data_IF_266013841013
#
_entry.id   IF_266013841013
#
_cell.length_a   1.000
_cell.length_b   1.000
_cell.length_c   1.000
_cell.angle_alpha   90.00
_cell.angle_beta   90.00
_cell.angle_gamma   90.00
#
_symmetry.space_group_name_H-M   'P 1'
#
loop_
_entity.id
_entity.type
_entity.pdbx_description
1 polymer ?
#
# COMPACT_ATOMS: atom_id res chain seq x y z
N UNK A 1 -33.59 -24.55 7.64
CA UNK A 1 -32.68 -23.81 6.61
C UNK A 1 -32.34 -22.47 8.13
N UNK A 2 -31.01 -22.90 8.57
CA UNK A 2 -30.97 -21.21 9.31
C UNK A 2 -30.06 -20.42 7.86
N UNK A 3 -30.49 -19.19 8.49
CA UNK A 3 -29.86 -17.88 7.72
C UNK A 3 -28.46 -17.97 8.84
N UNK A 4 -27.84 -17.78 8.43
CA UNK A 4 -26.11 -17.59 8.92
C UNK A 4 -25.99 -15.66 8.66
N UNK A 5 -26.67 -15.24 9.61
CA UNK A 5 -26.56 -13.62 9.96
C UNK A 5 -24.57 -13.51 9.88
N UNK A 6 -24.49 -13.16 8.77
CA UNK A 6 -22.91 -13.46 8.40
C UNK A 6 -22.42 -11.45 9.78
N UNK A 7 -21.91 -11.86 10.68
CA UNK A 7 -21.77 -10.49 11.43
C UNK A 7 -21.20 -9.52 10.64
N UNK A 8 -21.24 -8.42 10.58
CA UNK A 8 -20.68 -7.57 9.83
C UNK A 8 -19.41 -7.31 10.99
N UNK A 9 -18.34 -7.76 10.62
CA UNK A 9 -16.69 -7.49 11.15
C UNK A 9 -16.64 -5.84 11.12
N UNK A 10 -16.44 -5.72 12.10
CA UNK A 10 -16.47 -4.08 12.31
C UNK A 10 -14.77 -3.70 11.53
N UNK A 11 -14.22 -2.99 10.82
CA UNK A 11 -13.09 -3.30 10.05
C UNK A 11 -12.63 -1.85 10.85
N UNK A 12 -11.18 -1.84 11.72
CA UNK A 12 -10.68 -0.61 12.05
C UNK A 12 -10.35 0.13 11.29
N UNK A 13 -10.36 1.45 11.02
CA UNK A 13 -10.08 2.93 10.52
C UNK A 13 -9.85 2.69 8.94
N UNK A 14 -10.05 1.88 7.74
CA UNK A 14 -9.97 2.76 6.62
C UNK A 14 -9.26 3.84 6.23
N UNK A 15 -7.92 4.53 6.08
CA UNK A 15 -7.23 5.58 5.77
C UNK A 15 -7.44 5.50 4.51
N UNK A 16 -7.60 6.76 3.52
CA UNK A 16 -7.68 6.57 1.99
C UNK A 16 -7.15 7.77 1.91
N UNK A 17 -6.24 8.41 0.69
CA UNK A 17 -6.28 9.60 0.50
C UNK A 17 -6.27 9.13 -1.22
N UNK A 18 -6.39 10.28 -1.88
CA UNK A 18 -6.40 10.78 -3.47
C UNK A 18 -5.30 11.29 -4.25
N UNK A 19 -4.32 10.46 -4.26
CA UNK A 19 -3.15 11.30 -5.35
C UNK A 19 -3.11 12.00 -6.11
N UNK A 20 -4.38 11.96 -6.96
CA UNK A 20 -4.40 12.80 -7.93
C UNK A 20 -3.64 14.40 -7.48
N UNK A 21 -3.03 14.71 -8.63
CA UNK A 21 -2.34 16.87 -8.38
C UNK A 21 -1.12 16.80 -8.10
N UNK A 22 -0.89 18.00 -7.31
CA UNK A 22 0.66 17.93 -7.15
C UNK A 22 0.99 18.32 -5.76
N UNK A 23 -0.04 17.67 -4.31
CA UNK A 23 0.24 17.73 -3.18
C UNK A 23 -0.08 16.35 -2.74
N UNK A 24 0.96 15.09 -3.49
CA UNK A 24 1.12 14.08 -3.39
C UNK A 24 1.71 13.54 -1.98
N UNK A 25 2.89 14.02 -1.83
CA UNK A 25 3.69 13.88 -0.91
C UNK A 25 3.46 14.58 1.03
N UNK A 26 2.79 15.55 0.82
CA UNK A 26 1.90 16.06 2.02
C UNK A 26 0.73 14.98 2.55
N UNK A 27 -0.09 14.50 1.48
CA UNK A 27 -1.09 14.11 1.53
C UNK A 27 -0.40 12.19 2.47
N UNK A 28 0.18 11.76 1.24
CA UNK A 28 0.55 10.46 1.90
C UNK A 28 1.05 10.64 3.38
N UNK A 29 1.90 11.74 3.54
CA UNK A 29 2.37 11.26 5.33
C UNK A 29 1.66 11.79 6.38
N UNK A 30 0.06 12.79 5.63
CA UNK A 30 -0.87 12.54 6.76
C UNK A 30 -1.61 11.56 6.88
N UNK A 31 -1.71 11.07 5.92
CA UNK A 31 -2.37 9.66 5.46
C UNK A 31 -1.42 8.29 6.54
N UNK A 32 -0.43 7.86 6.45
CA UNK A 32 0.57 7.63 6.87
C UNK A 32 0.75 7.59 8.68
N UNK A 33 0.60 9.25 9.16
CA UNK A 33 0.39 9.32 10.54
C UNK A 33 -1.12 9.31 11.06
N UNK A 34 -1.71 8.95 10.60
CA UNK A 34 -3.42 8.78 10.66
C UNK A 34 -3.54 7.68 11.04
N UNK A 35 -3.17 6.76 10.13
CA UNK A 35 -3.31 5.09 10.39
C UNK A 35 -2.72 4.41 11.07
N UNK A 36 -1.27 5.19 12.04
CA UNK A 36 -0.17 4.56 12.55
C UNK A 36 -0.21 5.86 13.65
N UNK A 37 -0.57 6.19 13.80
CA UNK A 37 -0.23 7.31 15.28
C UNK A 37 -0.20 6.21 16.19
N UNK A 38 -0.62 5.44 16.59
CA UNK A 38 -0.40 4.78 18.25
C UNK A 38 0.58 3.52 18.11
N UNK A 39 1.22 3.66 16.68
CA UNK A 39 2.20 2.17 16.83
C UNK A 39 3.60 2.67 16.86
N UNK A 40 4.39 1.61 17.48
CA UNK A 40 6.10 2.04 17.61
C UNK A 40 6.75 2.93 16.19
N UNK A 41 7.51 3.60 16.80
CA UNK A 41 8.21 4.23 15.43
C UNK A 41 9.26 3.61 14.54
N UNK A 42 9.56 2.61 14.83
CA UNK A 42 10.14 1.39 13.90
C UNK A 42 9.18 0.93 13.07
N UNK A 43 7.72 0.37 13.76
CA UNK A 43 6.83 0.02 13.04
C UNK A 43 6.64 0.95 11.81
N UNK A 44 6.05 2.06 12.05
CA UNK A 44 5.77 3.26 11.42
C UNK A 44 6.71 3.85 10.17
N UNK A 45 8.16 3.79 10.64
CA UNK A 45 9.13 4.00 9.95
C UNK A 45 9.50 2.48 8.70
N UNK A 46 9.14 0.87 9.08
CA UNK A 46 9.26 0.18 8.13
C UNK A 46 7.87 1.04 7.09
N UNK A 47 6.58 0.60 7.97
CA UNK A 47 5.06 0.47 6.93
C UNK A 47 5.55 1.53 5.74
N UNK A 48 6.29 2.61 6.53
CA UNK A 48 6.62 4.39 5.91
C UNK A 48 6.70 4.25 4.20
N UNK A 49 8.26 3.08 4.46
CA UNK A 49 9.12 2.64 3.95
C UNK A 49 8.54 1.88 2.44
N UNK A 50 7.39 1.01 2.43
CA UNK A 50 6.51 0.06 2.46
C UNK A 50 6.09 0.99 1.49
N UNK A 51 4.96 1.92 2.24
CA UNK A 51 4.10 2.91 1.14
C UNK A 51 4.98 3.88 0.15
N UNK A 52 6.22 4.34 0.58
CA UNK A 52 7.05 4.98 -0.59
C UNK A 52 7.30 4.13 -1.24
N UNK A 53 7.93 3.38 -1.17
CA UNK A 53 8.38 1.54 -2.72
C UNK A 53 6.64 1.58 -3.47
N UNK A 54 5.77 1.30 -2.82
CA UNK A 54 4.55 0.98 -3.86
C UNK A 54 3.73 1.70 -4.50
N UNK A 55 4.05 3.28 -3.98
CA UNK A 55 4.15 4.45 -5.02
C UNK A 55 4.78 4.80 -5.51
N UNK A 56 6.19 4.79 -5.24
CA UNK A 56 7.16 4.75 -6.39
C UNK A 56 7.36 3.84 -7.71
N UNK A 57 6.55 2.58 -7.40
CA UNK A 57 6.18 1.41 -8.56
C UNK A 57 4.78 1.73 -8.82
N UNK A 58 3.99 2.21 -8.53
CA UNK A 58 2.74 3.03 -9.28
C UNK A 58 2.51 4.49 -9.91
N UNK A 59 4.06 4.91 -9.89
CA UNK A 59 4.53 6.01 -10.43
C UNK A 59 5.78 5.49 -11.80
N UNK A 60 6.32 4.38 -11.83
CA UNK A 60 7.24 3.88 -12.79
C UNK A 60 6.45 4.05 -14.05
N UNK A 61 7.27 4.18 -15.33
CA UNK A 61 6.86 3.73 -16.60
C UNK A 61 5.69 5.40 -17.18
N UNK A 62 5.97 6.31 -16.60
CA UNK A 62 4.97 7.37 -16.84
C UNK A 62 3.82 7.69 -15.95
N UNK A 63 3.77 6.18 -15.29
CA UNK A 63 2.02 6.08 -14.82
C UNK A 63 2.15 7.04 -13.64
N UNK A 64 0.30 7.28 -13.07
CA UNK A 64 0.31 8.32 -11.90
C UNK A 64 -0.37 7.18 -10.81
N UNK A 65 0.33 7.25 -9.84
CA UNK A 65 -0.60 6.78 -8.84
C UNK A 65 -1.91 8.03 -8.53
N UNK A 66 -2.73 7.42 -8.03
CA UNK A 66 -4.36 7.96 -8.02
C UNK A 66 -4.88 7.78 -6.75
N UNK A 67 -4.79 6.62 -6.19
CA UNK A 67 -5.04 6.06 -4.76
C UNK A 67 -4.31 5.64 -3.33
N UNK A 68 -4.40 6.05 -2.60
CA UNK A 68 -3.89 5.36 -1.74
C UNK A 68 -4.78 4.70 -0.77
N UNK A 69 -4.68 3.50 -0.24
CA UNK A 69 -5.13 3.36 0.91
C UNK A 69 -4.72 2.29 2.05
N UNK A 70 -4.92 2.51 3.23
CA UNK A 70 -4.39 2.03 4.57
C UNK A 70 -5.51 1.56 5.48
N UNK A 71 -5.14 0.02 5.60
CA UNK A 71 -6.25 -0.58 6.18
C UNK A 71 -5.62 -1.58 7.66
N UNK A 72 -6.20 -1.14 8.30
CA UNK A 72 -5.44 -1.51 10.02
C UNK A 72 -6.56 -2.72 10.47
N UNK A 73 -5.61 -4.01 10.56
CA UNK A 73 -6.67 -5.21 10.91
C UNK A 73 -6.02 -5.38 12.80
N UNK A 74 -6.60 -5.40 14.00
CA UNK A 74 -6.49 -5.11 15.37
C UNK A 74 -6.16 -6.79 15.57
N UNK A 75 -6.59 -7.93 15.33
CA UNK A 75 -6.38 -9.35 15.64
C UNK A 75 -6.94 -10.27 13.54
N UNK A 76 -5.89 -10.25 13.27
CA UNK A 76 -4.32 -10.15 13.39
C UNK A 76 -3.62 -8.43 13.05
N UNK A 77 -2.87 -8.55 13.81
CA UNK A 77 -2.08 -7.09 14.03
C UNK A 77 -1.66 -6.99 12.82
N UNK A 78 -2.44 -6.38 11.32
CA UNK A 78 -1.98 -6.28 10.30
C UNK A 78 -2.19 -5.09 9.48
N UNK A 79 -1.48 -4.43 8.56
CA UNK A 79 -1.82 -3.51 7.39
C UNK A 79 -1.98 -3.72 6.25
N UNK A 80 -2.86 -3.90 5.56
CA UNK A 80 -3.04 -3.69 4.30
C UNK A 80 -2.42 -2.06 3.63
N UNK A 81 -2.02 -2.25 2.33
CA UNK A 81 -1.48 -1.07 1.77
C UNK A 81 -1.69 -1.20 0.40
N UNK A 82 -2.42 -0.42 -0.21
CA UNK A 82 -3.22 -0.81 -1.80
C UNK A 82 -2.41 0.50 -2.45
N UNK A 83 -1.46 0.78 -3.51
CA UNK A 83 -1.96 1.88 -4.37
C UNK A 83 -2.32 1.46 -5.81
N UNK A 84 -3.26 2.39 -6.06
CA UNK A 84 -4.13 1.98 -7.44
C UNK A 84 -2.92 2.96 -8.18
N UNK A 85 -2.54 3.01 -9.66
CA UNK A 85 -2.66 3.92 -10.61
C UNK A 85 -3.62 3.62 -11.71
N UNK A 86 -3.23 4.62 -12.55
CA UNK A 86 -3.88 4.75 -13.89
C UNK A 86 -3.46 4.31 -14.83
N UNK A 87 -3.62 2.71 -15.47
CA UNK A 87 -3.08 2.49 -16.72
C UNK A 87 -2.68 3.37 -17.84
N UNK A 88 -1.40 3.62 -18.48
CA UNK A 88 -1.42 4.63 -19.30
C UNK A 88 -1.82 3.44 -20.41
N UNK A 89 -2.42 4.49 -21.30
CA UNK A 89 -2.96 4.16 -22.68
C UNK A 89 -2.09 3.26 -23.67
N UNK A 90 -0.92 3.77 -23.68
CA UNK A 90 0.18 3.12 -24.39
C UNK A 90 0.85 2.51 -22.96
N UNK A 91 1.15 1.13 -23.81
CA UNK A 91 2.50 -0.20 -22.74
C UNK A 91 3.73 1.21 -23.08
N UNK A 92 4.39 1.40 -22.43
CA UNK A 92 5.63 1.72 -22.49
C UNK A 92 6.70 0.51 -21.61
N UNK A 93 7.19 -0.11 -22.79
CA UNK A 93 8.08 -0.71 -22.58
C UNK A 93 9.54 -0.66 -21.64
N UNK A 94 9.18 -0.88 -20.28
CA UNK A 94 10.15 -0.36 -19.32
C UNK A 94 11.59 -1.17 -19.46
N UNK A 95 12.48 -0.46 -19.32
CA UNK A 95 13.74 -1.22 -19.12
C UNK A 95 13.63 -1.63 -17.90
N UNK A 96 14.51 -2.84 -17.91
CA UNK A 96 14.52 -3.23 -16.52
C UNK A 96 15.57 -2.78 -15.66
N UNK A 97 15.43 -1.52 -14.65
CA UNK A 97 16.27 -0.49 -13.99
C UNK A 97 17.29 -1.21 -12.72
N UNK A 98 18.14 -0.88 -12.31
CA UNK A 98 18.49 -1.61 -10.65
C UNK A 98 17.57 -0.73 -9.67
N UNK A 99 16.56 0.10 -9.91
CA UNK A 99 15.66 0.37 -9.07
C UNK A 99 14.96 -0.24 -8.81
N UNK A 100 14.21 -0.59 -9.94
CA UNK A 100 12.72 -1.47 -9.98
C UNK A 100 13.32 -2.58 -9.30
N UNK A 101 14.86 -3.44 -9.21
CA UNK A 101 15.08 -4.25 -7.88
C UNK A 101 15.73 -4.08 -6.73
N UNK A 102 15.75 -3.16 -6.72
CA UNK A 102 15.72 -2.65 -5.30
C UNK A 102 14.47 -2.72 -4.65
N UNK A 103 13.65 -2.04 -5.28
CA UNK A 103 12.13 -1.61 -4.45
C UNK A 103 11.89 -2.65 -4.52
N UNK A 104 11.73 -3.91 -5.02
CA UNK A 104 11.24 -5.19 -4.97
C UNK A 104 11.36 -6.32 -4.30
N UNK A 105 12.68 -6.34 -4.03
CA UNK A 105 13.60 -6.78 -2.38
C UNK A 105 13.06 -6.31 -1.49
N UNK A 106 12.62 -4.85 -1.34
CA UNK A 106 12.56 -4.26 -0.20
C UNK A 106 10.87 -4.84 0.40
N UNK A 107 10.32 -4.73 -0.70
CA UNK A 107 9.00 -5.19 -0.82
C UNK A 107 8.78 -6.72 -0.15
N UNK A 108 9.45 -7.29 -0.65
CA UNK A 108 9.95 -9.27 -0.42
C UNK A 108 10.19 -9.15 0.86
N UNK A 109 11.52 -8.30 1.40
CA UNK A 109 11.95 -8.70 2.72
C UNK A 109 10.60 -7.76 4.34
N UNK A 110 10.11 -6.99 3.68
CA UNK A 110 9.05 -6.17 4.82
C UNK A 110 7.32 -6.99 4.43
N UNK A 111 7.10 -7.10 3.45
CA UNK A 111 5.62 -7.78 3.42
C UNK A 111 5.51 -9.04 3.68
N UNK A 112 4.24 -9.53 4.19
CA UNK A 112 4.12 -10.78 4.57
C UNK A 112 3.62 -11.49 3.40
N UNK A 113 2.76 -10.41 2.63
CA UNK A 113 2.71 -11.01 1.27
C UNK A 113 1.82 -9.97 0.57
N UNK A 114 2.59 -9.63 -0.50
CA UNK A 114 1.71 -8.85 -1.57
C UNK A 114 1.98 -9.46 -3.02
N UNK A 115 1.04 -8.44 -3.87
CA UNK A 115 0.45 -8.76 -5.23
C UNK A 115 0.26 -7.42 -5.73
N UNK A 116 -0.61 -7.58 -7.30
CA UNK A 116 -1.36 -6.63 -8.17
C UNK A 116 -2.60 -7.42 -8.48
N UNK A 117 -3.53 -6.72 -8.48
CA UNK A 117 -5.24 -6.76 -9.08
C UNK A 117 -5.21 -5.70 -10.17
N UNK A 118 -5.38 -5.96 -10.87
CA UNK A 118 -5.45 -5.24 -12.66
C UNK A 118 -7.28 -5.39 -12.94
N UNK A 119 -7.39 -4.02 -13.33
CA UNK A 119 -8.57 -3.65 -14.06
C UNK A 119 -8.29 -3.17 -15.39
N UNK A 120 -9.04 -2.97 -16.54
CA UNK A 120 -8.89 -2.28 -17.74
C UNK A 120 -8.42 -0.96 -18.02
N UNK A 121 -8.80 -0.74 -16.77
CA UNK A 121 -8.65 1.29 -16.70
C UNK A 121 -7.21 1.29 -15.75
N UNK A 122 -7.18 0.67 -14.52
CA UNK A 122 -6.60 0.47 -13.25
C UNK A 122 -4.95 -0.53 -13.09
N UNK A 123 -4.21 -0.16 -12.15
CA UNK A 123 -3.41 -1.53 -11.67
C UNK A 123 -3.19 -1.21 -10.27
N UNK A 124 -4.12 -1.97 -9.32
CA UNK A 124 -3.84 -1.56 -8.05
C UNK A 124 -2.21 -2.94 -7.60
N UNK A 125 -1.13 -2.40 -6.86
CA UNK A 125 -0.83 -2.71 -5.90
C UNK A 125 -0.60 -3.04 -4.65
N UNK A 126 -0.95 -4.24 -3.83
CA UNK A 126 -0.63 -4.24 -2.49
C UNK A 126 0.38 -5.24 -2.53
N UNK A 127 0.38 -4.80 -0.30
CA UNK A 127 0.89 -5.20 0.10
C UNK A 127 0.67 -5.75 1.82
N UNK A 128 0.86 -6.69 2.48
CA UNK A 128 0.77 -6.68 3.72
C UNK A 128 1.44 -6.84 4.49
N UNK A 129 1.82 -5.92 5.35
CA UNK A 129 2.57 -5.98 6.62
C UNK A 129 2.51 -6.01 8.14
N UNK A 130 2.94 -7.01 8.84
CA UNK A 130 2.96 -7.43 10.05
C UNK A 130 3.15 -6.14 11.21
N UNK A 131 2.13 -5.96 12.00
CA UNK A 131 1.92 -4.23 12.72
C UNK A 131 2.80 -4.91 14.05
N UNK A 132 2.87 -6.28 14.30
CA UNK A 132 3.94 -6.87 15.49
C UNK A 132 5.31 -6.44 15.22
N UNK A 133 6.51 -5.78 16.21
CA UNK A 133 7.82 -5.58 16.50
C UNK A 133 8.42 -6.83 15.89
N UNK A 134 9.19 -7.11 14.75
CA UNK A 134 10.13 -8.02 14.60
C UNK A 134 11.32 -8.10 16.18
N UNK A 135 11.86 -8.99 16.36
CA UNK A 135 12.20 -10.03 17.55
C UNK A 135 13.85 -9.84 16.56
N UNK A 136 14.39 -9.04 16.87
CA UNK A 136 15.97 -8.62 16.78
C UNK A 136 16.49 -9.48 17.51
#
# INVERSE_FOLDING_TARGET
MARHHTETASFPATTSANLTGMLRTPVVRATIRTALCDLPADVVKEASLLVEELIADAGRGGASPRGLELRRSVEPALLTIAVTREKPRVATREPLSPAITVGRILVEELALSWGTGETDTSSTTWAVFDLEPRAA
#
